data_IF_742988858362
#
_entry.id   IF_742988858362
#
_cell.length_a   1.000
_cell.length_b   1.000
_cell.length_c   1.000
_cell.angle_alpha   90.00
_cell.angle_beta   90.00
_cell.angle_gamma   90.00
#
_symmetry.space_group_name_H-M   'P 1'
#
loop_
_entity.id
_entity.type
_entity.pdbx_description
1 polymer ?
#
# COMPACT_ATOMS: atom_id res chain seq x y z
N UNK A 1 -12.53 7.02 40.33
CA UNK A 1 -11.12 7.26 40.01
C UNK A 1 -10.55 6.68 40.44
N UNK A 2 -9.14 6.05 39.77
CA UNK A 2 -8.56 6.67 38.04
C UNK A 2 -7.74 5.54 37.86
N UNK A 3 -8.51 4.88 36.57
CA UNK A 3 -7.88 4.25 35.33
C UNK A 3 -6.02 3.68 35.33
N UNK A 4 -6.47 2.27 35.48
CA UNK A 4 -5.71 1.47 34.78
C UNK A 4 -4.62 1.48 33.78
N UNK A 5 -3.61 1.49 33.70
CA UNK A 5 -2.37 0.43 33.10
C UNK A 5 -2.41 0.72 32.09
N UNK A 6 -1.31 1.71 31.91
CA UNK A 6 -0.31 2.13 30.72
C UNK A 6 0.29 0.80 30.33
N UNK A 7 0.19 0.01 29.13
CA UNK A 7 0.62 -1.44 28.96
C UNK A 7 0.32 -0.85 27.61
N UNK A 8 2.09 -0.61 26.95
CA UNK A 8 2.50 -0.97 25.66
C UNK A 8 3.14 0.46 24.86
N UNK A 9 4.65 0.45 25.38
CA UNK A 9 5.06 1.54 24.48
C UNK A 9 5.84 0.20 23.68
N UNK A 10 5.51 -0.11 22.69
CA UNK A 10 5.87 -0.68 21.00
C UNK A 10 6.25 0.23 20.24
N UNK A 11 7.54 0.99 20.20
CA UNK A 11 7.88 1.89 19.26
C UNK A 11 7.61 1.77 18.08
N UNK A 12 6.52 2.22 16.97
CA UNK A 12 5.77 2.37 16.16
C UNK A 12 4.88 3.13 16.04
N UNK A 13 4.57 3.71 14.24
CA UNK A 13 3.71 4.84 14.00
C UNK A 13 2.66 4.42 14.26
N UNK A 14 1.32 5.58 14.67
CA UNK A 14 0.57 4.64 15.74
C UNK A 14 -0.29 4.12 14.16
N UNK A 15 -1.09 3.58 14.67
CA UNK A 15 -2.29 3.22 13.24
C UNK A 15 -3.10 4.08 13.11
N UNK A 16 -3.04 4.56 11.70
CA UNK A 16 -3.81 5.39 11.06
C UNK A 16 -5.66 5.23 11.64
N UNK A 17 -6.19 6.03 11.96
CA UNK A 17 -7.36 6.12 12.52
C UNK A 17 -8.07 7.96 11.64
N UNK A 18 -9.49 7.30 11.68
CA UNK A 18 -9.91 8.83 11.57
C UNK A 18 -9.60 9.68 9.86
N UNK A 19 -9.70 10.50 9.83
CA UNK A 19 -9.07 11.10 8.50
C UNK A 19 -8.09 10.42 7.76
N UNK A 20 -6.87 10.41 8.59
CA UNK A 20 -5.80 9.62 7.84
C UNK A 20 -6.14 8.21 7.60
N UNK A 21 -6.95 7.76 7.74
CA UNK A 21 -7.44 6.36 7.71
C UNK A 21 -8.50 6.40 6.26
N UNK A 22 -8.84 7.48 6.37
CA UNK A 22 -10.19 7.52 5.06
C UNK A 22 -9.17 8.13 3.98
N UNK A 23 -8.26 8.93 3.64
CA UNK A 23 -7.27 9.34 2.89
C UNK A 23 -6.35 8.21 2.43
N UNK A 24 -5.83 7.21 3.17
CA UNK A 24 -5.51 5.83 2.92
C UNK A 24 -6.06 4.59 2.03
N UNK A 25 -7.33 5.34 1.91
CA UNK A 25 -8.48 4.76 0.86
C UNK A 25 -8.86 5.54 -0.16
N UNK A 26 -7.83 6.70 -0.46
CA UNK A 26 -8.58 7.29 -1.60
C UNK A 26 -7.77 6.36 -2.46
N UNK A 27 -6.62 5.83 -2.82
CA UNK A 27 -6.35 5.14 -3.90
C UNK A 27 -6.71 4.16 -4.76
N UNK A 28 -7.97 3.51 -3.75
CA UNK A 28 -9.01 2.48 -3.93
C UNK A 28 -10.09 3.13 -4.58
N UNK A 29 -10.57 4.27 -4.23
CA UNK A 29 -11.40 5.14 -4.96
C UNK A 29 -10.97 5.47 -6.51
N UNK A 30 -10.00 5.78 -6.72
CA UNK A 30 -9.25 6.39 -7.90
C UNK A 30 -8.86 4.76 -8.76
N UNK A 31 -8.56 3.74 -8.35
CA UNK A 31 -8.80 2.39 -9.04
C UNK A 31 -10.09 2.45 -9.38
N UNK A 32 -11.35 2.57 -8.75
CA UNK A 32 -12.95 2.12 -9.05
C UNK A 32 -12.78 3.44 -10.43
N UNK A 33 -12.45 4.55 -10.15
CA UNK A 33 -12.79 4.95 -11.05
C UNK A 33 -11.66 4.91 -12.59
N UNK A 34 -11.04 4.13 -12.41
CA UNK A 34 -10.42 3.49 -13.61
C UNK A 34 -9.00 4.05 -13.61
N UNK A 35 -8.16 4.91 -12.54
CA UNK A 35 -6.56 5.49 -12.43
C UNK A 35 -5.71 4.95 -12.08
N UNK A 36 -6.40 3.34 -11.89
CA UNK A 36 -4.96 1.97 -11.80
C UNK A 36 -3.92 2.43 -12.57
N UNK A 37 -3.83 2.85 -13.82
CA UNK A 37 -2.60 2.89 -14.22
C UNK A 37 -1.40 4.14 -13.72
N UNK A 38 -2.09 5.15 -13.29
CA UNK A 38 -1.47 6.31 -12.55
C UNK A 38 -1.45 6.22 -11.08
N UNK A 39 -1.73 4.38 -10.41
CA UNK A 39 -1.53 3.94 -9.14
C UNK A 39 0.09 3.88 -9.68
N UNK A 40 -0.37 2.43 -10.76
CA UNK A 40 1.11 1.94 -10.84
C UNK A 40 2.39 2.91 -11.12
N UNK A 41 2.42 3.83 -11.89
CA UNK A 41 3.27 4.77 -11.90
C UNK A 41 3.50 5.04 -10.16
N UNK A 42 2.66 5.87 -9.01
CA UNK A 42 3.44 5.54 -8.13
C UNK A 42 3.76 4.52 -7.36
N UNK A 43 3.75 3.33 -8.22
CA UNK A 43 4.18 1.90 -7.79
C UNK A 43 2.65 1.24 -6.37
N UNK A 44 1.98 1.62 -6.98
CA UNK A 44 0.87 1.47 -5.97
C UNK A 44 0.28 0.60 -6.79
N UNK A 45 -0.17 -1.01 -5.41
CA UNK A 45 -0.48 -2.23 -6.45
C UNK A 45 -2.01 -2.35 -4.59
N UNK A 46 -3.50 -2.71 -5.55
CA UNK A 46 -4.30 -2.94 -4.60
C UNK A 46 -4.13 -4.80 -4.18
N UNK A 47 -4.33 -4.77 -3.32
CA UNK A 47 -4.00 -6.02 -2.67
C UNK A 47 -5.50 -6.39 -2.27
N UNK A 48 -6.12 -7.73 -2.75
CA UNK A 48 -6.97 -8.20 -2.08
C UNK A 48 -7.12 -9.22 -1.74
N UNK A 49 -7.39 -9.21 -0.44
CA UNK A 49 -7.26 -10.58 0.75
C UNK A 49 -8.65 -10.97 0.95
N UNK A 50 -8.28 -12.33 1.39
CA UNK A 50 -10.04 -13.25 1.89
C UNK A 50 -10.24 -13.06 3.53
N UNK A 51 -11.20 -11.70 3.90
CA UNK A 51 -10.92 -11.75 5.48
C UNK A 51 -10.73 -12.98 6.10
N UNK A 52 -10.32 -13.11 7.38
CA UNK A 52 -9.76 -14.56 8.00
C UNK A 52 -10.94 -14.46 9.00
N UNK A 53 -11.79 -13.50 9.23
CA UNK A 53 -13.00 -13.67 10.14
C UNK A 53 -14.47 -13.80 10.08
N UNK A 54 -14.41 -13.15 8.78
CA UNK A 54 -15.50 -13.06 7.72
C UNK A 54 -15.69 -13.53 6.67
N UNK A 55 -14.99 -14.09 5.85
CA UNK A 55 -14.39 -15.05 4.89
C UNK A 55 -14.63 -13.90 3.55
N UNK A 56 -15.14 -12.59 3.75
CA UNK A 56 -15.72 -11.42 2.75
C UNK A 56 -14.22 -10.97 2.12
N UNK A 57 -14.03 -10.24 0.65
CA UNK A 57 -13.19 -9.39 0.18
C UNK A 57 -12.64 -8.46 0.51
N UNK A 58 -11.27 -8.65 0.72
CA UNK A 58 -11.16 -6.91 1.64
C UNK A 58 -9.85 -6.54 0.47
N UNK A 59 -10.04 -5.28 0.28
CA UNK A 59 -8.99 -4.75 -0.29
C UNK A 59 -8.44 -3.98 0.38
N UNK A 60 -6.89 -3.94 0.04
CA UNK A 60 -6.17 -2.66 0.51
C UNK A 60 -4.96 -1.65 -0.54
N UNK A 61 -5.02 -0.84 -0.32
CA UNK A 61 -3.78 0.04 -1.29
C UNK A 61 -2.52 -0.12 -0.72
N UNK A 62 -1.27 -0.65 -1.24
CA UNK A 62 0.05 -1.50 -0.89
C UNK A 62 0.92 -0.82 -1.59
N UNK A 63 1.96 -0.11 -1.29
CA UNK A 63 2.95 -0.05 -1.65
C UNK A 63 3.94 -1.16 -2.36
N UNK A 64 4.12 -1.28 -3.84
CA UNK A 64 4.71 -2.36 -3.53
C UNK A 64 6.37 -2.15 -4.58
N UNK A 65 7.23 -3.36 -5.03
CA UNK A 65 8.19 -2.88 -6.02
C UNK A 65 8.46 -4.44 -6.70
N UNK A 66 7.91 -4.56 -8.46
CA UNK A 66 8.53 -5.72 -9.15
C UNK A 66 10.22 -5.85 -9.24
N UNK A 67 10.74 -7.25 -9.14
CA UNK A 67 11.39 -7.36 -10.11
C UNK A 67 11.27 -8.88 -10.21
N UNK A 68 11.62 -8.93 -11.51
CA UNK A 68 11.55 -10.04 -12.08
C UNK A 68 9.90 -10.52 -12.06
N UNK A 69 9.29 -11.83 -11.76
CA UNK A 69 8.19 -12.18 -11.18
C UNK A 69 7.91 -12.49 -9.89
N UNK A 70 8.87 -11.59 -9.29
CA UNK A 70 8.51 -11.75 -7.94
C UNK A 70 7.93 -9.95 -7.58
N UNK A 71 6.57 -9.65 -6.83
CA UNK A 71 6.35 -8.64 -6.17
C UNK A 71 6.93 -8.49 -4.55
N UNK A 72 7.25 -7.09 -4.54
CA UNK A 72 7.38 -7.44 -3.01
C UNK A 72 6.76 -6.39 -2.39
N UNK A 73 6.20 -6.56 -0.97
CA UNK A 73 5.70 -5.38 -0.49
C UNK A 73 6.10 -4.89 1.11
N UNK A 74 6.11 -4.00 1.80
CA UNK A 74 6.77 -3.93 2.93
C UNK A 74 5.80 -3.49 3.62
N UNK A 75 5.64 -3.66 5.13
CA UNK A 75 4.30 -3.33 6.15
C UNK A 75 5.25 -2.51 7.10
N UNK A 76 4.81 -1.28 7.07
CA UNK A 76 5.29 -0.14 8.36
C UNK A 76 4.91 -0.59 9.30
N UNK A 77 4.03 -0.65 9.51
CA UNK A 77 3.28 -1.05 10.64
C UNK A 77 3.62 -2.69 11.25
N UNK A 78 4.35 -3.35 10.81
CA UNK A 78 5.11 -4.71 11.14
C UNK A 78 3.48 -5.56 10.99
N UNK A 79 3.37 -6.21 11.58
CA UNK A 79 2.06 -7.38 11.70
C UNK A 79 0.91 -6.97 12.28
N UNK A 80 0.73 -5.58 12.71
CA UNK A 80 -0.54 -5.47 13.12
C UNK A 80 -1.95 -5.09 11.89
N UNK A 81 -1.27 -4.35 10.91
CA UNK A 81 -2.37 -4.46 9.32
C UNK A 81 -3.32 -5.60 9.21
N UNK A 82 -4.52 -5.49 9.35
CA UNK A 82 -4.84 -6.74 8.80
C UNK A 82 -5.12 -7.42 7.05
N UNK A 83 -4.89 -6.98 6.66
CA UNK A 83 -4.05 -7.60 5.19
C UNK A 83 -3.24 -8.60 5.99
N UNK A 84 -2.03 -7.77 7.10
CA UNK A 84 -0.81 -8.80 6.63
C UNK A 84 -1.20 -10.14 7.37
N UNK A 85 -2.07 -9.75 8.62
CA UNK A 85 -3.10 -11.15 9.44
C UNK A 85 -4.05 -11.51 8.75
N UNK A 86 -4.57 -11.29 7.43
CA UNK A 86 -5.66 -12.27 6.61
C UNK A 86 -4.56 -12.82 5.61
N UNK A 87 -3.30 -12.71 5.24
CA UNK A 87 -2.26 -13.37 4.62
C UNK A 87 -1.43 -14.48 5.61
N UNK A 88 -1.45 -14.44 6.73
CA UNK A 88 -1.24 -14.99 7.18
C UNK A 88 -1.83 -16.40 7.54
N UNK A 89 -3.16 -16.00 7.79
CA UNK A 89 -4.50 -17.10 7.47
C UNK A 89 -4.34 -17.70 6.49
N UNK A 90 -4.47 -17.15 5.13
CA UNK A 90 -4.65 -17.44 4.15
C UNK A 90 -3.15 -16.93 2.97
N UNK A 91 -2.44 -17.48 2.69
CA UNK A 91 -1.57 -16.71 1.89
C UNK A 91 -1.72 -16.57 0.50
N UNK A 92 -3.03 -17.78 0.19
CA UNK A 92 -3.35 -16.94 -1.56
C UNK A 92 -4.30 -15.12 -1.38
N UNK A 93 -3.62 -14.41 -2.34
CA UNK A 93 -4.29 -13.07 -2.57
C UNK A 93 -4.13 -12.94 -4.16
N UNK A 94 -5.44 -11.90 -4.39
CA UNK A 94 -5.43 -11.31 -5.71
C UNK A 94 -4.96 -9.48 -5.69
N UNK A 95 -3.01 -9.43 -6.52
CA UNK A 95 -2.59 -8.74 -6.92
C UNK A 95 -3.05 -7.88 -8.05
N UNK A 96 -3.37 -6.22 -7.81
CA UNK A 96 -4.02 -5.50 -8.79
C UNK A 96 -2.92 -4.73 -9.30
N UNK A 97 -2.17 -4.56 -10.36
CA UNK A 97 -1.10 -3.53 -10.51
C UNK A 97 -1.85 -2.93 -12.14
N UNK A 98 -2.02 -1.70 -11.96
CA UNK A 98 -2.83 -1.26 -12.95
C UNK A 98 -3.61 -1.33 -13.72
N UNK A 99 -4.49 -1.98 -14.69
CA UNK A 99 -5.71 -3.01 -15.03
C UNK A 99 -5.24 -4.53 -14.95
N UNK A 100 -4.43 -4.66 -14.60
CA UNK A 100 -4.35 -6.47 -14.69
C UNK A 100 -4.26 -6.88 -13.03
N UNK A 101 -5.01 -8.23 -12.90
CA UNK A 101 -5.18 -8.91 -11.57
C UNK A 101 -4.26 -10.00 -11.68
N UNK A 102 -3.90 -10.21 -10.91
CA UNK A 102 -2.57 -11.83 -10.91
C UNK A 102 -3.40 -12.57 -9.62
N UNK A 103 -3.35 -13.84 -9.64
CA UNK A 103 -3.18 -14.74 -8.59
C UNK A 103 -1.89 -14.89 -7.95
N UNK A 104 -1.98 -14.60 -6.86
CA UNK A 104 -0.42 -14.72 -6.11
C UNK A 104 -0.62 -15.15 -4.48
N UNK A 105 0.72 -15.55 -4.15
CA UNK A 105 1.02 -16.31 -3.18
C UNK A 105 2.20 -15.57 -2.19
N UNK A 106 1.46 -15.19 -0.86
CA UNK A 106 2.44 -14.50 0.33
C UNK A 106 3.36 -15.53 0.58
N UNK A 107 4.93 -14.98 0.86
CA UNK A 107 5.49 -15.54 1.32
C UNK A 107 6.51 -14.32 2.49
N UNK A 108 6.42 -14.89 3.54
CA UNK A 108 7.07 -13.72 4.41
C UNK A 108 8.76 -14.12 4.08
N UNK A 109 9.27 -13.03 4.18
CA UNK A 109 10.48 -13.12 3.83
C UNK A 109 11.52 -13.20 5.09
N UNK A 110 12.12 -14.30 5.26
CA UNK A 110 13.12 -14.38 6.03
C UNK A 110 14.61 -14.47 6.04
N UNK A 111 14.50 -14.22 4.13
CA UNK A 111 16.05 -14.08 4.26
C UNK A 111 17.02 -12.88 4.47
N UNK A 112 17.99 -12.28 5.05
CA UNK A 112 18.35 -11.30 5.52
C UNK A 112 18.67 -10.50 4.56
N UNK A 113 20.05 -10.87 3.16
CA UNK A 113 20.26 -10.76 2.04
C UNK A 113 18.87 -10.46 0.92
N UNK A 114 18.06 -10.66 1.03
CA UNK A 114 16.92 -10.51 0.08
C UNK A 114 16.03 -9.75 0.66
N UNK A 115 15.90 -9.24 2.28
CA UNK A 115 15.06 -8.24 2.67
C UNK A 115 16.21 -6.91 2.64
N UNK A 116 17.60 -7.08 2.79
CA UNK A 116 17.93 -5.78 2.48
C UNK A 116 18.33 -5.65 1.17
N UNK A 117 18.40 -6.06 0.09
CA UNK A 117 17.98 -5.54 -1.19
C UNK A 117 16.30 -4.93 -1.91
N UNK A 118 15.49 -5.56 -1.04
CA UNK A 118 14.63 -5.33 -1.08
C UNK A 118 14.11 -3.80 -0.50
N UNK A 119 14.76 -3.72 0.71
CA UNK A 119 14.41 -2.09 1.18
C UNK A 119 15.13 -1.48 0.54
N UNK A 120 16.52 -1.40 -0.01
CA UNK A 120 17.05 -0.62 -0.71
C UNK A 120 16.65 -0.06 -2.09
N UNK A 121 15.93 -1.19 -2.35
CA UNK A 121 14.96 -0.69 -3.58
C UNK A 121 13.46 0.05 -3.34
N UNK A 122 13.14 0.05 -2.59
CA UNK A 122 11.95 0.92 -1.77
C UNK A 122 12.79 2.77 -1.41
N UNK A 123 13.48 2.89 -0.76
CA UNK A 123 14.50 3.66 -0.36
C UNK A 123 15.04 4.27 -2.00
N UNK A 124 15.57 3.85 -2.84
CA UNK A 124 16.35 4.41 -4.16
C UNK A 124 14.70 5.01 -4.98
N UNK A 125 13.86 5.18 -4.53
CA UNK A 125 12.11 5.56 -5.63
C UNK A 125 12.29 7.13 -4.17
N UNK A 126 12.58 7.43 -2.73
CA UNK A 126 11.90 8.26 -2.33
C UNK A 126 12.96 8.27 -0.69
N UNK A 127 14.58 8.47 -0.86
CA UNK A 127 15.42 8.74 0.23
C UNK A 127 14.68 8.96 1.55
N UNK A 128 14.40 10.32 1.24
CA UNK A 128 13.90 11.04 2.47
C UNK A 128 13.18 10.81 3.30
N UNK A 129 11.96 10.22 2.57
CA UNK A 129 10.80 9.41 3.28
C UNK A 129 11.20 8.46 4.01
N UNK A 130 11.95 7.33 3.29
CA UNK A 130 11.81 5.90 3.58
C UNK A 130 13.26 6.13 4.67
N UNK A 131 13.86 7.19 4.64
CA UNK A 131 14.87 7.31 5.54
C UNK A 131 14.17 7.88 7.00
N UNK A 132 13.74 9.18 6.68
CA UNK A 132 12.79 9.62 8.20
C UNK A 132 11.68 8.69 8.42
N UNK A 133 11.40 7.38 8.19
CA UNK A 133 10.17 6.49 8.12
C UNK A 133 10.93 5.30 9.08
N UNK A 134 12.30 4.82 8.42
CA UNK A 134 13.21 4.10 9.09
C UNK A 134 13.53 4.54 10.64
N UNK A 135 14.17 5.69 10.26
CA UNK A 135 14.10 6.86 11.76
C UNK A 135 13.36 6.82 13.24
N UNK A 136 12.08 6.84 12.53
CA UNK A 136 11.11 7.34 13.23
C UNK A 136 10.59 5.30 14.03
N UNK A 137 11.33 4.19 13.34
CA UNK A 137 11.06 2.74 14.04
C UNK A 137 12.32 2.29 14.88
N UNK A 138 13.16 2.99 14.01
CA UNK A 138 14.47 2.52 15.02
C UNK A 138 14.96 3.53 16.61
N UNK A 139 14.94 2.97 17.47
CA UNK A 139 15.69 3.74 18.72
C UNK A 139 16.82 4.30 18.81
N UNK A 140 17.65 4.27 17.34
CA UNK A 140 19.01 5.13 16.68
C UNK A 140 18.92 5.46 15.92
N UNK A 141 20.10 6.33 15.71
CA UNK A 141 20.67 7.44 13.86
C UNK A 141 20.50 6.52 13.07
N UNK A 142 19.80 6.12 12.23
CA UNK A 142 20.11 5.37 10.62
C UNK A 142 21.15 5.68 9.95
N UNK A 143 21.73 4.93 9.74
CA UNK A 143 23.33 5.42 8.78
C UNK A 143 23.20 3.93 7.89
N UNK A 144 23.25 4.04 6.90
CA UNK A 144 23.52 2.38 5.71
C UNK A 144 24.02 1.72 6.43
N UNK A 145 24.73 1.55 7.39
CA UNK A 145 25.65 0.22 8.20
C UNK A 145 24.70 -0.31 9.32
N UNK A 146 23.29 0.42 9.57
CA UNK A 146 22.58 -0.05 10.39
C UNK A 146 21.40 -0.91 9.93
N UNK A 147 21.08 -0.96 8.77
CA UNK A 147 19.87 -1.88 7.96
C UNK A 147 19.74 -2.96 8.39
N UNK A 148 20.81 -3.93 8.31
CA UNK A 148 20.95 -5.56 8.91
C UNK A 148 19.87 -5.40 10.64
N UNK A 149 19.95 -4.56 11.23
CA UNK A 149 19.43 -4.49 12.42
C UNK A 149 18.42 -4.03 12.82
N UNK A 150 17.81 -3.35 11.67
CA UNK A 150 15.96 -3.04 11.60
C UNK A 150 15.38 -3.62 11.14
N UNK A 151 15.69 -4.58 10.31
CA UNK A 151 15.28 -5.31 9.29
C UNK A 151 13.92 -6.30 9.57
N UNK A 152 14.22 -6.51 11.02
CA UNK A 152 12.99 -7.24 11.91
C UNK A 152 11.97 -6.74 11.94
N UNK A 153 11.98 -5.45 12.16
CA UNK A 153 10.90 -4.58 12.44
C UNK A 153 9.79 -4.47 11.09
N UNK A 154 10.76 -5.10 10.22
CA UNK A 154 9.95 -4.56 8.61
C UNK A 154 8.97 -5.89 8.27
N UNK A 155 8.14 -6.24 7.96
CA UNK A 155 7.66 -7.31 7.53
C UNK A 155 7.14 -7.16 5.98
N UNK A 156 8.70 -7.62 5.87
CA UNK A 156 8.49 -8.07 4.09
C UNK A 156 7.88 -9.19 3.55
N UNK A 157 7.40 -8.94 2.37
CA UNK A 157 6.36 -9.91 2.11
C UNK A 157 6.50 -9.64 0.34
N UNK A 158 7.05 -11.26 0.52
CA UNK A 158 7.28 -11.50 -0.78
C UNK A 158 6.08 -12.59 -1.81
N UNK A 159 5.35 -11.73 -2.92
CA UNK A 159 3.84 -12.19 -3.66
C UNK A 159 4.42 -12.84 -4.94
N UNK A 160 4.51 -14.30 -4.84
CA UNK A 160 4.97 -15.05 -6.29
C UNK A 160 3.67 -15.32 -7.18
N UNK A 161 4.08 -14.83 -8.33
CA UNK A 161 2.95 -14.73 -9.07
C UNK A 161 2.66 -16.28 -9.54
N UNK A 162 1.63 -16.77 -9.32
CA UNK A 162 0.85 -18.55 -9.88
C UNK A 162 -0.38 -18.01 -11.05
N UNK A 163 -0.08 -18.92 -11.64
CA UNK A 163 -0.86 -19.56 -13.00
C UNK A 163 -2.23 -20.05 -12.61
N UNK A 164 -3.33 -19.04 -12.67
CA UNK A 164 -5.08 -19.61 -12.26
C UNK A 164 -5.42 -18.06 -12.27
N UNK A 165 -7.01 -18.60 -11.29
CA UNK A 165 -7.67 -17.11 -11.19
C UNK A 165 -7.55 -17.19 -9.92
N UNK A 166 -7.82 -15.51 -9.75
CA UNK A 166 -7.76 -14.92 -8.23
C UNK A 166 -8.40 -15.50 -7.36
N UNK A 167 -8.06 -15.69 -6.52
CA UNK A 167 -8.62 -16.53 -5.26
C UNK A 167 -9.89 -15.55 -4.49
N UNK A 168 -9.93 -14.13 -4.78
CA UNK A 168 -10.76 -13.21 -4.50
C UNK A 168 -10.52 -11.86 -5.79
N UNK A 169 -12.17 -11.85 -6.24
CA UNK A 169 -12.21 -10.82 -7.56
C UNK A 169 -11.63 -9.81 -7.31
N UNK A 170 -11.36 -9.25 -8.50
CA UNK A 170 -10.56 -8.15 -8.62
C UNK A 170 -11.55 -6.73 -8.32
N UNK A 171 -10.60 -5.79 -7.75
CA UNK A 171 -11.83 -4.67 -7.41
C UNK A 171 -11.85 -4.20 -8.85
N UNK A 172 -13.49 -4.33 -8.37
CA UNK A 172 -14.14 -3.46 -10.36
C UNK A 172 -13.69 -2.17 -10.36
N UNK A 173 -13.98 -1.71 -11.67
CA UNK A 173 -14.06 -0.48 -12.38
C UNK A 173 -15.31 0.70 -12.23
N UNK A 174 -16.01 0.46 -11.15
CA UNK A 174 -17.70 0.74 -11.51
C UNK A 174 -17.81 1.47 -11.39
N UNK A 175 -16.86 2.93 -10.97
CA UNK A 175 -16.93 4.08 -10.95
C UNK A 175 -16.78 4.60 -12.41
N UNK A 176 -15.98 3.97 -13.58
CA UNK A 176 -14.84 4.37 -14.16
C UNK A 176 -15.97 5.53 -15.17
N UNK A 177 -17.45 6.22 -15.25
CA UNK A 177 -18.03 6.18 -15.78
C UNK A 177 -18.01 8.12 -15.27
N UNK A 178 -17.54 8.00 -14.42
CA UNK A 178 -17.24 9.14 -13.39
C UNK A 178 -16.40 10.11 -14.00
N UNK A 179 -15.17 9.46 -14.21
CA UNK A 179 -13.94 10.27 -14.74
C UNK A 179 -13.70 11.20 -15.93
N UNK A 180 -14.78 10.87 -17.18
CA UNK A 180 -15.46 12.04 -17.87
C UNK A 180 -16.11 13.07 -17.95
N UNK A 181 -16.76 12.63 -16.96
CA UNK A 181 -17.79 13.56 -15.94
C UNK A 181 -16.55 14.74 -15.48
N UNK A 182 -16.23 14.50 -14.75
CA UNK A 182 -15.20 15.55 -13.47
C UNK A 182 -14.38 15.81 -14.48
N UNK A 183 -13.96 15.23 -15.89
CA UNK A 183 -12.87 16.42 -17.08
C UNK A 183 -13.79 17.11 -17.53
N UNK A 184 -15.08 17.01 -17.45
CA UNK A 184 -15.46 17.84 -18.02
C UNK A 184 -15.99 18.92 -17.08
N UNK A 185 -16.49 19.03 -16.26
CA UNK A 185 -16.62 19.79 -14.78
C UNK A 185 -15.46 21.10 -14.95
N UNK A 186 -14.35 20.28 -14.44
CA UNK A 186 -12.83 20.52 -14.20
C UNK A 186 -12.75 21.83 -16.12
N UNK A 187 -12.61 21.38 -16.76
CA UNK A 187 -12.98 21.62 -18.33
C UNK A 187 -13.46 23.25 -18.28
N UNK A 188 -14.63 22.98 -17.97
CA UNK A 188 -15.88 24.27 -17.53
C UNK A 188 -15.26 25.07 -16.80
N UNK A 189 -14.79 24.52 -15.80
CA UNK A 189 -14.60 25.14 -14.58
C UNK A 189 -12.67 26.30 -14.97
N UNK A 190 -12.24 25.69 -15.30
CA UNK A 190 -10.75 26.20 -16.33
C UNK A 190 -11.29 26.94 -17.46
N UNK A 191 -12.51 26.90 -17.91
CA UNK A 191 -12.72 27.94 -19.23
C UNK A 191 -13.49 29.19 -18.73
N UNK A 192 -14.56 29.20 -17.61
CA UNK A 192 -14.70 30.01 -16.83
C UNK A 192 -13.93 30.97 -15.74
N UNK A 193 -12.90 30.37 -15.51
CA UNK A 193 -11.61 31.10 -14.99
C UNK A 193 -10.89 32.01 -16.03
N UNK A 194 -10.64 31.28 -17.26
CA UNK A 194 -10.05 32.13 -18.53
C UNK A 194 -10.69 33.68 -18.57
N UNK A 195 -12.23 33.12 -18.89
CA UNK A 195 -13.57 34.47 -19.38
C UNK A 195 -13.40 35.13 -18.62
N UNK A 196 -13.08 34.75 -16.97
CA UNK A 196 -13.49 36.24 -16.12
C UNK A 196 -12.04 36.74 -16.01
N UNK A 197 -10.80 35.72 -16.35
CA UNK A 197 -9.55 36.72 -16.04
C UNK A 197 -9.40 37.65 -17.72
N UNK A 198 -10.05 37.30 -18.70
CA UNK A 198 -10.16 38.19 -19.84
C UNK A 198 -11.12 39.02 -19.65
N UNK A 199 -11.77 39.49 -18.82
CA UNK A 199 -12.80 40.79 -18.64
C UNK A 199 -12.35 41.69 -17.52
N UNK A 200 -10.91 41.36 -16.92
CA UNK A 200 -10.03 42.41 -15.88
C UNK A 200 -9.23 42.67 -16.29
#
# INVERSE_FOLDING_TARGET
MSKVDFVSEKHGLPYPTGILGWALRLPLHLHRLGFGLVLSWFNLMILGTRGRSSGQARYVPVECRRHGSKIYVVSGWGEQPHWYRNLQADALATAQIGGRAYRVRAVPLTDRTEALRVLNMFRRTAPLVYDAVLARMSSSPVDARSLPDISHQFTIVRLNIEPGAPPVPPLPRDLGWLAPALALLFGLTLLALRVLRQRS
#
